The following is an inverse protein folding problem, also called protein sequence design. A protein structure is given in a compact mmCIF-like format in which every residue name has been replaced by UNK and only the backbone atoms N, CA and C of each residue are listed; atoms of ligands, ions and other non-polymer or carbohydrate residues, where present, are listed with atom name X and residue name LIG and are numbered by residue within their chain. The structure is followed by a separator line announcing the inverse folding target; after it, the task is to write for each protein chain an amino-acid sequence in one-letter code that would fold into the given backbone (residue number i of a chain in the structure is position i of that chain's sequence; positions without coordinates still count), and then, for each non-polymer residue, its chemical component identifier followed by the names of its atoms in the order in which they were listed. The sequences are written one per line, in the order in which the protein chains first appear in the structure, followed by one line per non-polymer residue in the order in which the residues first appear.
data_IF_413473482478
#
_entry.id   IF_413473482478
#
_cell.length_a   1.000
_cell.length_b   1.000
_cell.length_c   1.000
_cell.angle_alpha   90.00
_cell.angle_beta   90.00
_cell.angle_gamma   90.00
#
_symmetry.space_group_name_H-M   'P 1'
#
loop_
_entity.id
_entity.type
_entity.pdbx_description
1 polymer ?
#
# COMPACT_ATOMS: atom_id res chain seq x y z
N UNK A 1 4.29 -15.62 -6.05
CA UNK A 1 5.93 -15.36 -5.75
C UNK A 1 5.94 -13.45 -6.53
N UNK A 2 6.34 -12.63 -5.51
CA UNK A 2 6.45 -11.21 -5.93
C UNK A 2 7.88 -10.35 -5.77
N UNK A 3 8.60 -10.55 -7.11
CA UNK A 3 9.74 -9.49 -6.92
C UNK A 3 9.38 -8.07 -6.89
N UNK A 4 10.22 -7.32 -6.59
CA UNK A 4 10.20 -6.10 -6.27
C UNK A 4 11.84 -5.66 -6.11
N UNK A 5 11.98 -4.49 -7.61
CA UNK A 5 13.18 -3.89 -7.63
C UNK A 5 13.43 -2.30 -7.26
N UNK A 6 13.99 -2.20 -6.58
CA UNK A 6 13.70 -0.55 -6.20
C UNK A 6 14.27 0.52 -7.38
N UNK A 7 13.23 1.44 -6.80
CA UNK A 7 13.25 2.58 -7.71
C UNK A 7 14.58 3.76 -6.99
N UNK A 8 14.95 4.56 -8.01
CA UNK A 8 16.06 5.61 -7.62
C UNK A 8 15.79 6.69 -6.32
N UNK A 9 13.89 6.93 -6.15
CA UNK A 9 13.57 7.50 -5.57
C UNK A 9 13.03 6.45 -3.80
N UNK A 10 13.10 5.28 -4.11
CA UNK A 10 13.12 4.19 -2.91
C UNK A 10 13.90 4.74 -1.62
N UNK A 11 13.09 5.11 -0.56
CA UNK A 11 13.58 5.09 0.85
C UNK A 11 13.03 4.20 1.94
N UNK A 12 11.44 4.74 2.26
CA UNK A 12 11.25 3.77 3.29
C UNK A 12 9.49 3.57 3.03
N UNK A 13 8.89 3.49 1.87
CA UNK A 13 8.25 3.49 1.21
C UNK A 13 7.24 2.00 2.28
N UNK A 14 6.08 2.39 2.08
CA UNK A 14 4.97 1.28 2.62
C UNK A 14 4.32 0.60 1.64
N UNK A 15 3.86 -1.13 1.94
CA UNK A 15 3.37 -1.94 1.20
C UNK A 15 2.04 -2.40 1.79
N UNK A 16 1.20 -2.65 0.76
CA UNK A 16 -0.03 -3.62 1.15
C UNK A 16 -0.24 -3.99 -0.83
N UNK A 17 -0.26 -5.98 -0.14
CA UNK A 17 -0.02 -6.28 -1.55
C UNK A 17 -1.69 -6.81 -1.50
N UNK A 18 -2.49 -7.35 -2.35
CA UNK A 18 -3.94 -8.03 -2.14
C UNK A 18 -4.33 -8.66 -3.56
N UNK A 19 -4.83 -9.94 -3.02
CA UNK A 19 -5.77 -10.33 -4.50
C UNK A 19 -7.23 -9.97 -4.21
N UNK A 20 -7.53 -10.18 -5.52
CA UNK A 20 -8.93 -9.92 -6.04
C UNK A 20 -9.43 -10.76 -7.03
N UNK A 21 -10.73 -10.80 -7.37
CA UNK A 21 -11.45 -11.65 -8.29
C UNK A 21 -10.81 -10.76 -9.94
N UNK A 22 -11.19 -12.07 -10.82
CA UNK A 22 -11.15 -11.27 -11.84
C UNK A 22 -12.04 -9.75 -12.59
N UNK A 23 -12.95 -9.15 -11.69
CA UNK A 23 -13.51 -8.39 -11.34
C UNK A 23 -12.87 -7.02 -11.18
N UNK A 24 -12.00 -7.55 -10.07
CA UNK A 24 -11.29 -6.23 -9.08
C UNK A 24 -11.80 -6.07 -7.64
N UNK A 25 -12.92 -7.25 -7.22
CA UNK A 25 -13.19 -7.21 -6.12
C UNK A 25 -12.06 -8.22 -4.90
N UNK A 26 -12.11 -7.05 -3.80
CA UNK A 26 -10.94 -7.69 -2.78
C UNK A 26 -11.14 -9.32 -2.38
N UNK A 27 -10.39 -9.99 -2.33
CA UNK A 27 -10.68 -11.22 -1.54
C UNK A 27 -9.53 -11.60 -0.26
N UNK A 28 -8.65 -10.85 -0.30
CA UNK A 28 -7.50 -11.00 0.39
C UNK A 28 -6.35 -10.47 0.39
N UNK A 29 -5.95 -9.81 1.93
CA UNK A 29 -4.40 -9.36 1.80
C UNK A 29 -3.32 -10.05 2.09
N UNK A 30 -2.72 -10.60 1.10
CA UNK A 30 -1.33 -11.11 0.85
C UNK A 30 -0.25 -10.77 2.01
N UNK A 31 -0.34 -9.42 1.76
CA UNK A 31 0.98 -8.72 2.58
C UNK A 31 0.89 -7.08 2.88
N UNK A 32 0.97 -6.71 4.23
CA UNK A 32 1.31 -5.31 4.43
C UNK A 32 2.00 -5.19 5.45
N UNK A 33 2.90 -3.85 5.27
CA UNK A 33 3.83 -3.37 6.24
C UNK A 33 3.08 -3.24 7.72
N UNK A 34 3.97 -3.84 8.76
CA UNK A 34 3.73 -3.97 10.22
C UNK A 34 2.84 -2.31 10.65
N UNK A 35 3.61 -1.83 10.37
CA UNK A 35 3.20 -0.96 10.94
C UNK A 35 1.67 0.05 11.22
N UNK A 36 1.08 -0.22 9.25
CA UNK A 36 0.09 0.17 8.99
C UNK A 36 -0.71 -0.93 9.58
N UNK A 37 -0.32 -2.36 9.47
CA UNK A 37 -0.69 -3.56 9.46
C UNK A 37 -1.29 -3.95 11.37
N UNK A 38 -0.72 -2.92 12.26
CA UNK A 38 -1.06 -3.28 13.45
C UNK A 38 -1.29 -1.60 14.39
N UNK A 39 -1.62 -0.95 12.97
CA UNK A 39 -1.43 0.58 13.70
C UNK A 39 -0.69 1.44 14.72
N UNK A 40 0.63 0.59 14.62
CA UNK A 40 1.84 1.32 15.22
C UNK A 40 2.75 1.73 14.55
N UNK A 41 3.17 2.95 14.35
CA UNK A 41 3.97 4.02 13.99
C UNK A 41 5.59 4.08 14.96
N UNK A 42 6.46 3.77 14.24
CA UNK A 42 8.04 4.26 14.89
C UNK A 42 7.60 5.69 15.79
N UNK A 43 6.84 6.21 15.19
CA UNK A 43 6.72 8.23 15.53
C UNK A 43 5.27 8.50 15.75
N UNK A 44 4.91 7.43 16.16
CA UNK A 44 2.90 7.42 16.70
C UNK A 44 3.13 8.33 17.79
N UNK A 45 4.08 8.33 18.82
CA UNK A 45 3.86 8.96 19.86
C UNK A 45 5.01 10.54 20.43
N UNK A 46 4.32 11.71 20.76
CA UNK A 46 5.77 12.51 21.40
C UNK A 46 5.10 12.84 23.24
N UNK A 47 4.61 11.88 23.60
CA UNK A 47 4.10 12.26 25.41
C UNK A 47 5.05 12.25 25.89
N UNK A 48 6.43 11.67 25.94
CA UNK A 48 8.05 12.23 26.23
C UNK A 48 8.58 13.25 26.10
N UNK A 49 8.15 14.18 25.12
CA UNK A 49 8.80 14.69 24.06
C UNK A 49 10.01 14.67 23.39
N UNK A 50 10.19 13.18 23.03
CA UNK A 50 10.82 12.19 22.24
C UNK A 50 9.80 11.54 21.42
N UNK A 51 10.17 11.37 20.47
CA UNK A 51 9.06 10.30 18.97
C UNK A 51 9.79 8.81 19.48
N UNK A 52 8.49 8.56 20.08
CA UNK A 52 8.30 6.66 20.18
C UNK A 52 6.78 6.31 19.44
N UNK A 53 7.28 5.54 19.38
CA UNK A 53 6.36 3.92 18.81
C UNK A 53 5.08 4.11 19.68
N UNK A 54 3.93 4.26 18.60
CA UNK A 54 2.85 4.86 19.43
C UNK A 54 1.34 4.57 18.35
N UNK A 55 0.17 3.82 18.77
CA UNK A 55 -0.84 3.92 17.83
C UNK A 55 -1.34 5.09 17.23
N UNK A 56 -1.24 5.14 16.07
CA UNK A 56 -1.68 6.30 15.00
C UNK A 56 -2.39 5.85 13.99
N UNK A 57 -3.82 6.71 13.93
CA UNK A 57 -4.47 6.46 12.50
C UNK A 57 -3.56 7.24 11.32
N UNK A 58 -3.45 7.04 9.92
CA UNK A 58 -2.69 7.29 9.15
C UNK A 58 -3.37 7.19 8.01
N UNK A 59 -4.32 7.97 7.71
CA UNK A 59 -5.55 7.27 6.22
C UNK A 59 -5.17 7.43 4.80
N UNK A 60 -3.86 9.05 4.89
CA UNK A 60 -3.03 8.54 3.92
C UNK A 60 -2.00 8.18 3.25
N UNK A 61 -2.08 7.09 3.81
CA UNK A 61 -1.17 6.43 4.18
C UNK A 61 -1.07 4.87 3.09
N UNK A 62 -2.18 3.98 2.90
CA UNK A 62 -2.43 3.04 2.06
C UNK A 62 -4.20 2.64 1.71
N UNK A 63 -4.73 4.49 1.22
CA UNK A 63 -6.06 4.02 1.37
C UNK A 63 -6.63 3.44 0.32
N UNK A 64 -6.12 2.94 -0.67
CA UNK A 64 -6.85 2.19 -1.47
C UNK A 64 -6.86 0.56 -1.21
N UNK A 65 -6.19 0.20 -0.59
CA UNK A 65 -6.28 -1.11 0.27
C UNK A 65 -7.00 -0.93 1.54
N UNK A 66 -7.17 0.37 2.30
CA UNK A 66 -7.80 0.38 3.01
C UNK A 66 -9.46 0.40 2.81
N UNK A 67 -9.75 1.03 1.82
CA UNK A 67 -10.79 0.94 1.45
C UNK A 67 -11.41 -0.30 0.72
N UNK A 68 -10.86 -0.86 0.20
CA UNK A 68 -10.69 -2.22 -0.80
C UNK A 68 -11.10 -3.15 0.32
N UNK A 69 -10.73 -3.38 1.62
CA UNK A 69 -10.68 -4.25 2.90
C UNK A 69 -12.16 -4.11 3.38
N UNK A 70 -12.43 -2.77 3.63
CA UNK A 70 -14.25 -2.27 4.04
C UNK A 70 -14.39 -3.32 5.29
N UNK A 71 -12.94 -3.05 6.49
CA UNK A 71 -13.09 -3.75 7.75
C UNK A 71 -13.28 -2.14 8.53
N UNK A 72 -13.86 -2.44 9.64
CA UNK A 72 -13.97 -1.12 10.30
C UNK A 72 -13.64 -1.49 11.78
N UNK A 73 -12.76 -0.51 11.96
CA UNK A 73 -12.36 -1.13 13.88
C UNK A 73 -13.30 -0.75 14.75
N UNK A 74 -12.91 -0.52 16.17
CA UNK A 74 -13.64 -0.21 17.19
C UNK A 74 -13.54 1.27 17.41
N UNK A 75 -13.18 1.81 16.65
CA UNK A 75 -13.73 3.39 16.71
C UNK A 75 -14.27 3.83 15.38
N UNK A 76 -14.91 2.92 14.37
CA UNK A 76 -15.57 3.37 13.74
C UNK A 76 -15.03 3.66 12.06
N UNK A 77 -13.14 3.87 12.30
CA UNK A 77 -12.71 3.96 11.41
C UNK A 77 -12.25 2.55 10.13
N UNK A 78 -11.48 2.63 9.21
CA UNK A 78 -11.33 1.65 8.45
C UNK A 78 -9.53 0.96 8.55
N UNK A 79 -9.14 1.51 9.58
CA UNK A 79 -7.57 1.28 9.53
C UNK A 79 -7.56 0.90 10.70
N UNK A 80 -6.27 0.09 10.33
CA UNK A 80 -5.63 -1.31 11.37
C UNK A 80 -5.46 -0.50 13.13
N UNK A 81 -5.68 -1.31 14.21
CA UNK A 81 -5.65 -0.86 15.49
C UNK A 81 -4.82 -1.49 16.24
N UNK A 82 -4.35 -1.25 17.25
CA UNK A 82 -3.91 -2.55 18.29
C UNK A 82 -4.91 -3.54 18.59
N UNK A 83 -6.22 -3.33 18.82
CA UNK A 83 -7.22 -3.72 19.21
C UNK A 83 -8.08 -4.94 18.11
N UNK A 84 -8.22 -4.05 16.90
CA UNK A 84 -8.21 -4.94 15.22
C UNK A 84 -6.88 -5.02 14.42
N UNK A 85 -5.84 -5.37 14.64
CA UNK A 85 -4.58 -5.58 13.71
C UNK A 85 -5.26 -6.38 12.58
N UNK A 86 -3.99 -6.31 11.47
CA UNK A 86 -4.28 -7.21 10.20
C UNK A 86 -3.50 -8.56 11.01
N UNK A 87 -4.12 -9.96 10.61
CA UNK A 87 -3.26 -10.99 10.99
C UNK A 87 -1.61 -10.91 10.91
N UNK A 88 -0.92 -11.42 11.63
CA UNK A 88 0.50 -11.82 11.88
C UNK A 88 0.60 -12.57 10.89
N UNK A 89 0.08 -12.99 9.85
CA UNK A 89 0.21 -13.92 8.67
C UNK A 89 0.79 -12.98 7.50
N UNK A 90 -0.07 -12.19 7.69
CA UNK A 90 -0.30 -11.08 6.68
C UNK A 90 0.82 -9.65 7.00
N UNK A 91 1.02 -9.72 7.94
CA UNK A 91 2.05 -8.69 8.48
C UNK A 91 3.43 -8.98 8.60
N UNK A 92 4.33 -7.80 8.21
CA UNK A 92 5.53 -7.97 7.92
C UNK A 92 6.56 -6.62 8.07
N UNK A 93 8.04 -7.30 8.69
CA UNK A 93 8.82 -5.63 7.87
C UNK A 93 8.81 -5.08 6.80
N UNK A 94 9.04 -3.81 6.83
CA UNK A 94 8.72 -2.84 5.46
C UNK A 94 10.13 -3.47 4.61
N UNK A 95 10.20 -3.96 3.69
CA UNK A 95 11.56 -4.22 2.50
C UNK A 95 12.21 -3.18 2.75
N UNK A 96 13.40 -2.85 2.88
CA UNK A 96 14.14 -1.07 2.25
C UNK A 96 15.13 -1.65 1.34
N UNK A 97 14.93 -2.27 0.47
CA UNK A 97 15.76 -2.87 -0.84
C UNK A 97 15.17 -4.02 -2.14
N UNK A 98 15.27 -3.91 -2.90
CA UNK A 98 14.54 -4.97 -3.71
C UNK A 98 14.49 -6.07 -2.87
N UNK A 99 13.39 -6.96 -3.38
CA UNK A 99 12.83 -7.73 -2.25
C UNK A 99 12.19 -8.88 -3.38
N UNK A 100 12.10 -9.84 -2.79
CA UNK A 100 11.61 -11.36 -3.22
C UNK A 100 10.50 -11.54 -1.56
N UNK A 101 9.51 -11.73 -2.40
CA UNK A 101 8.63 -12.47 -1.57
C UNK A 101 7.54 -13.49 -1.45
N UNK A 102 7.41 -14.92 -0.92
CA UNK A 102 6.69 -15.64 -1.12
C UNK A 102 5.35 -15.01 -0.82
N UNK A 103 4.39 -14.95 -1.37
CA UNK A 103 2.77 -14.54 -0.85
C UNK A 103 1.63 -15.91 -1.12
N UNK A 104 0.97 -16.15 -0.45
CA UNK A 104 0.34 -17.52 0.07
C UNK A 104 -1.01 -16.78 -0.12
N UNK A 105 -2.09 -17.45 -0.76
CA UNK A 105 -3.45 -17.37 -0.58
C UNK A 105 -4.05 -18.43 0.40
N UNK A 106 -5.31 -18.32 0.84
CA UNK A 106 -5.92 -18.74 2.11
C UNK A 106 -6.25 -20.36 1.34
N UNK A 107 -7.19 -20.19 0.29
CA UNK A 107 -7.35 -20.66 -0.38
C UNK A 107 -7.05 -20.98 -1.88
N UNK A 108 -6.77 -22.49 -2.75
CA UNK A 108 -5.77 -22.61 -3.87
C UNK A 108 -6.64 -21.68 -4.46
N UNK A 109 -5.79 -21.05 -5.78
CA UNK A 109 -6.15 -20.38 -6.75
C UNK A 109 -6.81 -21.32 -8.08
N UNK A 110 -8.09 -21.12 -8.63
CA UNK A 110 -8.39 -21.22 -10.14
C UNK A 110 -8.75 -20.70 -10.69
N UNK A 111 -8.73 -20.47 -12.34
CA UNK A 111 -8.87 -19.32 -12.92
C UNK A 111 -7.76 -18.11 -13.20
N UNK A 112 -8.71 -16.97 -13.60
CA UNK A 112 -8.36 -15.37 -13.79
C UNK A 112 -8.36 -14.95 -12.01
N UNK A 113 -7.22 -13.58 -11.55
CA UNK A 113 -7.19 -13.29 -10.92
C UNK A 113 -6.64 -11.67 -10.80
N UNK A 114 -7.17 -10.52 -9.68
CA UNK A 114 -6.09 -9.68 -10.18
C UNK A 114 -5.08 -9.49 -8.51
N UNK A 115 -4.01 -9.54 -8.87
CA UNK A 115 -2.66 -9.02 -8.09
C UNK A 115 -2.89 -7.38 -7.78
N UNK A 116 -3.00 -7.01 -6.85
CA UNK A 116 -2.44 -5.32 -6.16
C UNK A 116 -1.31 -5.20 -5.52
N UNK A 117 -0.82 -3.95 -5.30
CA UNK A 117 0.15 -3.47 -5.07
C UNK A 117 -0.18 -2.17 -4.72
N UNK A 118 -0.40 -1.37 -3.71
CA UNK A 118 -0.12 -0.30 -2.94
C UNK A 118 1.11 0.52 -2.25
N UNK A 119 1.75 1.10 -2.52
CA UNK A 119 3.08 1.71 -2.44
C UNK A 119 2.67 2.97 -1.77
N UNK A 120 3.38 4.02 -1.06
CA UNK A 120 3.38 4.97 -0.53
C UNK A 120 4.49 5.79 0.33
N UNK A 121 5.15 6.72 0.41
CA UNK A 121 6.45 7.31 0.94
C UNK A 121 5.83 8.32 1.38
N UNK A 122 6.40 8.87 2.75
CA UNK A 122 5.82 10.05 3.32
C UNK A 122 6.70 10.94 2.75
N UNK A 123 6.47 12.15 3.40
CA UNK A 123 7.13 13.54 2.76
C UNK A 123 7.31 13.43 1.13
N UNK A 124 6.69 12.89 -0.02
CA UNK A 124 7.13 12.87 -1.33
C UNK A 124 6.59 14.08 -2.12
N UNK A 125 6.90 15.35 -1.44
CA UNK A 125 6.71 16.35 -2.16
C UNK A 125 7.24 16.89 -3.39
N UNK A 126 6.54 17.10 -4.57
CA UNK A 126 7.28 17.91 -5.81
C UNK A 126 6.80 19.43 -6.01
N UNK A 127 6.39 19.56 -7.82
CA UNK A 127 6.17 20.71 -8.29
C UNK A 127 4.71 21.01 -8.13
N UNK A 128 3.83 19.90 -8.23
CA UNK A 128 2.48 19.72 -8.34
C UNK A 128 2.23 20.08 -6.98
N UNK A 129 2.66 18.38 -5.99
CA UNK A 129 2.53 18.26 -4.92
C UNK A 129 2.95 19.44 -3.69
N UNK A 130 2.72 20.31 -3.53
CA UNK A 130 3.22 21.10 -2.85
C UNK A 130 2.57 21.07 -1.51
N UNK A 131 3.67 21.83 -0.29
CA UNK A 131 2.90 21.74 0.78
C UNK A 131 1.94 22.49 1.51
N UNK A 132 2.06 23.45 0.32
CA UNK A 132 0.50 24.62 0.33
C UNK A 132 -0.88 23.88 -0.54
N UNK A 133 -0.62 22.68 -1.70
CA UNK A 133 -1.76 22.66 -2.06
C UNK A 133 -2.88 22.33 -1.33
N UNK A 134 -3.24 21.64 -0.47
CA UNK A 134 -4.12 21.49 0.61
C UNK A 134 -4.04 22.19 1.85
N UNK A 135 -3.51 23.56 2.14
CA UNK A 135 -3.30 23.96 3.42
C UNK A 135 -4.44 24.10 4.68
N UNK A 136 -3.26 23.11 5.66
CA UNK A 136 -4.21 22.79 6.91
C UNK A 136 -4.45 21.21 6.81
N UNK A 137 -4.40 20.74 5.70
CA UNK A 137 -4.71 19.04 5.79
C UNK A 137 -3.70 18.46 5.95
N UNK A 138 -4.06 18.11 6.93
CA UNK A 138 -2.78 17.24 8.12
C UNK A 138 -2.33 15.91 7.59
N UNK A 139 -3.02 15.13 6.94
CA UNK A 139 -3.31 13.68 6.65
C UNK A 139 -2.43 13.86 5.20
N UNK A 140 -2.76 15.19 4.58
CA UNK A 140 -2.04 15.22 3.19
C UNK A 140 -0.95 15.60 3.41
N UNK A 141 -0.19 16.11 4.77
CA UNK A 141 1.14 16.80 4.62
C UNK A 141 1.83 15.32 5.27
N UNK A 142 1.62 14.17 5.91
CA UNK A 142 2.42 13.48 6.06
C UNK A 142 2.25 12.56 4.83
N UNK A 143 2.08 12.43 3.18
CA UNK A 143 2.34 11.87 2.29
C UNK A 143 2.75 12.76 1.77
N UNK A 144 1.55 13.55 1.43
CA UNK A 144 2.30 14.27 -0.04
C UNK A 144 2.07 13.94 -1.76
N UNK A 145 2.72 13.41 -2.45
CA UNK A 145 1.83 12.49 -3.49
C UNK A 145 1.81 11.42 -2.92
N UNK A 146 0.19 11.06 -3.62
CA UNK A 146 -0.58 9.74 -3.25
C UNK A 146 0.38 8.99 -3.34
N UNK A 147 -0.17 7.66 -2.73
CA UNK A 147 -0.12 6.36 -2.76
C UNK A 147 -0.53 5.94 -4.28
N UNK A 148 0.40 5.21 -4.64
CA UNK A 148 0.68 4.72 -6.55
C UNK A 148 -0.01 2.89 -5.92
N UNK A 149 -0.86 2.65 -7.17
CA UNK A 149 -1.53 1.48 -7.05
C UNK A 149 -1.09 0.78 -8.48
N UNK A 150 -0.68 -0.33 -8.50
CA UNK A 150 -0.36 -1.52 -9.12
C UNK A 150 -1.33 -2.61 -8.98
N UNK A 151 -1.33 -2.91 -10.92
CA UNK A 151 -2.11 -4.01 -10.44
C UNK A 151 -1.50 -5.03 -11.56
N UNK A 152 -1.75 -6.61 -11.84
CA UNK A 152 -1.33 -7.27 -13.04
C UNK A 152 -2.40 -8.61 -12.54
N UNK A 153 -3.37 -8.91 -14.14
CA UNK A 153 -3.93 -9.93 -14.12
C UNK A 153 -3.20 -10.80 -13.80
N UNK A 154 -3.61 -12.32 -13.54
CA UNK A 154 -2.90 -13.31 -13.20
C UNK A 154 -3.98 -14.92 -13.86
N UNK A 155 -3.24 -15.66 -14.52
CA UNK A 155 -3.93 -16.59 -15.21
C UNK A 155 -3.60 -17.76 -14.65
N UNK A 156 -4.46 -19.04 -13.58
CA UNK A 156 -3.52 -20.04 -13.22
C UNK A 156 -3.04 -20.77 -14.29
N UNK A 157 -3.95 -21.18 -15.14
CA UNK A 157 -3.58 -21.91 -16.42
C UNK A 157 -2.06 -21.87 -17.21
N UNK A 158 -1.72 -20.38 -17.03
CA UNK A 158 -0.07 -20.11 -16.88
C UNK A 158 1.16 -20.03 -15.63
N UNK A 159 1.00 -21.16 -15.20
CA UNK A 159 1.85 -21.47 -14.41
C UNK A 159 3.52 -21.19 -14.23
N UNK A 160 4.28 -20.35 -13.56
CA UNK A 160 5.42 -19.73 -14.06
C UNK A 160 5.49 -19.02 -14.78
N UNK A 161 4.67 -18.11 -15.73
CA UNK A 161 4.69 -16.72 -15.86
C UNK A 161 4.97 -15.67 -15.38
N UNK A 162 5.94 -15.48 -15.50
CA UNK A 162 6.53 -13.62 -14.84
C UNK A 162 5.30 -12.62 -15.43
N UNK A 163 4.39 -11.98 -14.50
CA UNK A 163 3.70 -10.94 -15.29
C UNK A 163 3.81 -10.11 -14.46
N UNK A 164 3.94 -8.74 -15.28
CA UNK A 164 4.26 -7.17 -14.55
C UNK A 164 2.97 -6.70 -14.08
N UNK A 165 2.99 -6.05 -12.66
CA UNK A 165 2.39 -5.09 -12.00
C UNK A 165 2.94 -3.40 -12.87
N UNK A 166 2.28 -3.23 -13.22
CA UNK A 166 1.84 -1.68 -13.70
C UNK A 166 1.21 -0.64 -12.75
N UNK A 167 1.53 0.51 -13.24
CA UNK A 167 0.86 1.36 -12.18
C UNK A 167 -0.69 1.86 -13.24
N UNK A 168 -1.58 1.57 -12.02
CA UNK A 168 -2.84 2.00 -12.94
C UNK A 168 -3.87 3.25 -12.18
N UNK A 169 -3.07 3.74 -11.48
CA UNK A 169 -3.56 5.07 -10.78
C UNK A 169 -3.12 5.09 -9.34
N UNK A 170 -3.30 6.40 -8.71
CA UNK A 170 -3.32 6.66 -7.51
C UNK A 170 -4.25 6.82 -6.87
N UNK A 171 -4.27 6.38 -5.21
CA UNK A 171 -5.20 6.63 -3.89
C UNK A 171 -5.62 8.38 -4.11
N UNK A 172 -6.52 8.15 -3.08
CA UNK A 172 -6.88 9.67 -2.20
C UNK A 172 -5.84 10.68 -2.04
N UNK A 173 -5.62 11.42 -1.53
CA UNK A 173 -4.21 12.01 -1.02
C UNK A 173 -4.12 12.44 0.34
N UNK A 174 -5.59 12.40 1.00
CA UNK A 174 -5.72 12.51 2.75
C UNK A 174 -6.28 10.94 2.86
N UNK A 175 -6.83 10.01 1.74
CA UNK A 175 -7.29 8.99 2.17
C UNK A 175 -8.72 8.65 2.88
N UNK A 176 -9.34 10.01 2.36
CA UNK A 176 -10.58 10.43 2.70
C UNK A 176 -11.31 9.29 1.97
N UNK A 177 -11.32 8.58 0.91
CA UNK A 177 -12.08 7.82 0.36
C UNK A 177 -11.17 6.82 -0.60
N UNK A 178 -12.05 5.59 -1.07
CA UNK A 178 -11.13 4.25 -1.67
C UNK A 178 -11.34 4.41 -3.26
N UNK A 179 -11.49 5.96 -3.69
CA UNK A 179 -11.02 6.07 -5.30
C UNK A 179 -9.45 5.69 -5.45
N UNK A 180 -9.74 5.18 -7.06
CA UNK A 180 -8.61 5.17 -7.74
C UNK A 180 -8.52 6.37 -8.95
N UNK A 181 -7.46 7.17 -9.01
CA UNK A 181 -7.54 8.12 -9.86
C UNK A 181 -6.40 7.65 -10.71
N UNK A 182 -6.84 7.42 -12.04
CA UNK A 182 -5.98 6.91 -13.30
C UNK A 182 -4.88 8.09 -13.84
N UNK A 183 -5.38 9.29 -13.37
CA UNK A 183 -4.53 9.94 -13.78
C UNK A 183 -3.47 10.34 -13.31
N UNK A 184 -1.83 10.02 -13.80
CA UNK A 184 -0.38 10.19 -12.91
C UNK A 184 0.23 11.23 -13.32
N UNK A 185 -0.43 12.42 -14.03
CA UNK A 185 0.51 13.11 -14.61
C UNK A 185 1.21 14.12 -14.07
N UNK A 186 1.05 14.05 -12.49
CA UNK A 186 1.38 15.35 -11.35
C UNK A 186 1.84 14.52 -10.36
N UNK A 187 2.22 13.06 -10.94
CA UNK A 187 3.20 12.52 -10.18
C UNK A 187 4.82 12.24 -10.75
N UNK A 188 5.91 12.32 -9.63
CA UNK A 188 7.28 11.87 -10.06
C UNK A 188 7.89 11.56 -9.38
N UNK A 189 8.33 11.65 -8.31
CA UNK A 189 9.01 11.26 -7.45
C UNK A 189 8.97 9.73 -6.86
N UNK A 190 7.49 9.64 -6.63
CA UNK A 190 6.53 8.39 -6.23
C UNK A 190 6.27 7.67 -7.44
N UNK A 191 6.37 8.15 -8.59
CA UNK A 191 6.37 6.41 -10.16
C UNK A 191 7.80 6.12 -10.03
N UNK A 192 8.82 7.10 -9.31
CA UNK A 192 10.07 6.18 -9.49
C UNK A 192 10.69 5.31 -8.25
N UNK A 193 9.78 5.31 -6.89
CA UNK A 193 10.00 4.49 -5.70
C UNK A 193 10.20 2.97 -6.12
N UNK A 194 9.17 2.45 -7.18
CA UNK A 194 9.56 1.02 -7.47
C UNK A 194 10.27 1.32 -9.07
N UNK A 195 11.26 0.32 -9.41
CA UNK A 195 11.70 0.52 -10.67
C UNK A 195 10.97 -0.74 -11.50
N UNK A 196 10.61 -1.86 -10.90
CA UNK A 196 10.08 -2.80 -11.71
C UNK A 196 9.51 -3.99 -10.45
N UNK A 197 8.41 -4.48 -10.72
CA UNK A 197 7.73 -5.45 -9.70
C UNK A 197 7.07 -6.79 -10.87
N UNK A 198 7.29 -7.58 -10.64
CA UNK A 198 6.67 -8.61 -11.05
C UNK A 198 5.98 -9.85 -10.18
N UNK A 199 5.39 -10.74 -10.58
CA UNK A 199 4.41 -11.88 -9.74
C UNK A 199 4.75 -12.92 -10.82
N UNK A 200 5.05 -13.89 -10.44
CA UNK A 200 5.19 -15.13 -10.72
C UNK A 200 4.23 -16.20 -9.89
N UNK A 201 3.01 -16.77 -10.64
CA UNK A 201 1.99 -18.11 -10.03
C UNK A 201 3.25 -19.23 -10.36
N UNK A 202 2.78 -20.42 -8.98
CA UNK A 202 3.47 -21.94 -9.33
C UNK A 202 2.19 -22.69 -8.92
#
# INVERSE_FOLDING_TARGET
MLLVEKGRQHNHPLYAVWLADSSGKYLQTLFVSESIGKGVFRRGSRRTGRWMPGEIERPASLPYWIHQRNIFNEKGTLLPTTQSPVADAYTGATPKSSFKMRLQSDQPLQGKYRIYLEVNQSWDWNEHWTNNRFPGNKEYMTSSQPALVYMAEIDTDNPGEQVPLTPIGHSHYAGENGELICDLSTLTTALQILKEVTVTIW
#
